data_IF_913148643258
#
_entry.id   IF_913148643258
#
_cell.length_a   1.000
_cell.length_b   1.000
_cell.length_c   1.000
_cell.angle_alpha   90.00
_cell.angle_beta   90.00
_cell.angle_gamma   90.00
#
_symmetry.space_group_name_H-M   'P 1'
#
loop_
_entity.id
_entity.type
_entity.pdbx_description
1 polymer ?
#
# COMPACT_ATOMS: atom_id res chain seq x y z
N UNK A 1 -0.59 10.33 19.20
CA UNK A 1 0.54 10.62 18.07
C UNK A 1 0.13 10.25 16.97
N UNK A 2 -0.04 12.03 16.30
CA UNK A 2 -0.99 12.39 15.66
C UNK A 2 -0.23 13.97 15.03
N UNK A 3 0.93 14.64 15.62
CA UNK A 3 1.21 15.70 15.16
C UNK A 3 2.54 15.79 14.38
N UNK A 4 2.62 16.93 13.57
CA UNK A 4 3.85 16.81 12.19
C UNK A 4 4.98 17.03 13.04
N UNK A 5 4.98 17.12 14.27
CA UNK A 5 6.39 17.33 15.06
C UNK A 5 6.62 15.86 15.70
N UNK A 6 6.00 14.59 15.84
CA UNK A 6 5.92 13.46 15.98
C UNK A 6 6.17 12.37 14.67
N UNK A 7 6.10 13.31 13.51
CA UNK A 7 6.34 12.93 12.05
C UNK A 7 7.97 13.04 11.78
N UNK A 8 7.98 14.46 12.20
CA UNK A 8 9.69 15.11 11.58
C UNK A 8 10.96 14.29 12.50
N UNK A 9 10.45 13.72 14.09
CA UNK A 9 11.10 12.85 14.68
C UNK A 9 11.01 11.58 14.36
N UNK A 10 10.42 10.70 13.75
CA UNK A 10 10.29 9.50 13.39
C UNK A 10 10.98 9.36 11.62
N UNK A 11 11.14 10.36 10.95
CA UNK A 11 12.19 10.95 10.15
C UNK A 11 13.57 11.19 10.31
N UNK A 12 13.95 11.34 11.37
CA UNK A 12 15.27 12.05 12.05
C UNK A 12 15.79 10.92 13.05
N UNK A 13 15.34 10.19 13.81
CA UNK A 13 16.15 8.90 14.37
C UNK A 13 15.70 7.41 14.48
N UNK A 14 14.82 7.24 13.64
CA UNK A 14 14.97 5.44 13.60
C UNK A 14 14.03 4.85 14.88
N UNK A 15 13.56 5.81 14.98
CA UNK A 15 11.81 5.93 15.97
C UNK A 15 11.20 4.41 15.87
N UNK A 16 11.37 3.27 16.35
CA UNK A 16 10.74 2.24 16.36
C UNK A 16 8.88 2.28 17.12
N UNK A 17 8.39 3.10 16.28
CA UNK A 17 6.91 3.07 16.20
C UNK A 17 5.99 1.57 17.15
N UNK A 18 5.64 1.56 18.34
CA UNK A 18 5.09 0.37 18.46
C UNK A 18 3.68 0.53 18.03
N UNK A 19 3.12 -0.30 17.22
CA UNK A 19 2.08 -0.60 16.92
C UNK A 19 1.21 -1.44 17.85
N UNK A 20 -0.04 -1.12 19.00
CA UNK A 20 -0.57 -1.74 19.57
C UNK A 20 -1.75 -2.68 18.48
N UNK A 21 -1.80 -4.31 18.85
CA UNK A 21 -2.61 -5.35 18.41
C UNK A 21 -3.94 -4.38 18.60
N UNK A 22 -5.07 -4.59 17.40
CA UNK A 22 -6.40 -3.88 17.76
C UNK A 22 -7.12 -5.27 18.47
N UNK A 23 -8.13 -5.09 19.17
CA UNK A 23 -8.94 -6.00 19.91
C UNK A 23 -9.74 -6.66 18.65
N UNK A 24 -9.50 -8.14 19.20
CA UNK A 24 -10.50 -9.11 17.61
C UNK A 24 -12.46 -8.33 18.01
N UNK A 25 -12.92 -7.83 19.37
CA UNK A 25 -14.24 -7.68 19.05
C UNK A 25 -14.28 -6.71 18.44
N UNK A 26 -13.12 -5.58 18.31
CA UNK A 26 -13.43 -4.37 17.35
C UNK A 26 -13.34 -4.96 15.52
N UNK A 27 -12.82 -5.69 15.28
CA UNK A 27 -12.86 -6.59 14.33
C UNK A 27 -14.06 -6.90 14.09
N UNK A 28 -14.99 -7.88 15.20
CA UNK A 28 -15.86 -8.56 14.53
C UNK A 28 -16.76 -7.76 14.71
N UNK A 29 -17.03 -6.46 15.31
CA UNK A 29 -17.77 -5.41 14.80
C UNK A 29 -17.42 -5.26 13.78
N UNK A 30 -16.44 -4.34 13.16
CA UNK A 30 -16.02 -3.43 11.77
C UNK A 30 -16.82 -4.74 10.87
N UNK A 31 -16.36 -5.60 10.37
CA UNK A 31 -16.70 -6.33 9.30
C UNK A 31 -18.28 -6.65 9.28
N UNK A 32 -19.19 -6.51 10.04
CA UNK A 32 -20.86 -6.67 9.39
C UNK A 32 -21.16 -5.12 9.12
N UNK A 33 -20.61 -4.21 9.65
CA UNK A 33 -20.97 -2.95 9.59
C UNK A 33 -20.25 -2.52 8.28
N UNK A 34 -18.54 -2.84 7.83
CA UNK A 34 -19.03 -2.50 6.33
C UNK A 34 -19.00 -3.30 5.41
N UNK A 35 -19.38 -4.10 5.76
CA UNK A 35 -20.28 -5.58 4.69
C UNK A 35 -21.81 -4.56 4.47
N UNK A 36 -22.78 -4.09 5.66
CA UNK A 36 -23.84 -3.54 5.68
C UNK A 36 -23.36 -1.77 4.54
N UNK A 37 -22.44 -1.35 4.69
CA UNK A 37 -22.16 -0.24 3.90
C UNK A 37 -21.67 -0.32 2.66
N UNK A 38 -20.90 -1.33 2.71
CA UNK A 38 -20.74 -1.75 1.19
C UNK A 38 -21.93 -2.44 0.13
N UNK A 39 -22.73 -3.14 1.23
CA UNK A 39 -24.00 -3.72 0.35
C UNK A 39 -25.15 -2.24 -0.43
N UNK A 40 -24.95 -1.10 0.50
CA UNK A 40 -25.77 0.45 0.31
C UNK A 40 -24.85 1.07 -1.11
N UNK A 41 -23.44 0.65 -1.02
CA UNK A 41 -22.79 1.65 -1.72
C UNK A 41 -21.72 0.56 -2.85
N UNK A 42 -22.45 0.07 -4.13
CA UNK A 42 -22.40 -1.07 -5.03
C UNK A 42 -20.74 -0.06 -5.95
N UNK A 43 -20.76 1.13 -5.74
CA UNK A 43 -20.17 2.14 -6.19
C UNK A 43 -18.52 1.80 -5.79
N UNK A 44 -18.42 1.89 -4.60
CA UNK A 44 -16.72 1.62 -4.02
C UNK A 44 -16.24 0.13 -4.13
N UNK A 45 -15.12 0.48 -4.88
CA UNK A 45 -14.38 -0.63 -5.75
C UNK A 45 -13.49 -0.91 -4.22
N UNK A 46 -12.96 -2.47 -4.42
CA UNK A 46 -12.47 -2.62 -3.24
C UNK A 46 -10.83 -1.86 -2.82
N UNK A 47 -10.37 -1.53 -4.18
CA UNK A 47 -9.45 -0.45 -4.07
C UNK A 47 -9.67 1.07 -3.47
N UNK A 48 -10.59 1.54 -3.18
CA UNK A 48 -11.43 2.14 -2.28
C UNK A 48 -11.11 2.39 -0.84
N UNK A 49 -11.08 1.07 -0.20
CA UNK A 49 -11.12 1.01 0.85
C UNK A 49 -9.46 1.52 1.30
N UNK A 50 -9.20 2.14 1.73
CA UNK A 50 -8.15 2.85 2.34
C UNK A 50 -7.89 3.43 3.59
N UNK A 51 -6.73 3.61 4.14
CA UNK A 51 -6.68 3.83 5.65
C UNK A 51 -6.02 5.41 5.60
N UNK A 52 -5.81 5.88 6.50
CA UNK A 52 -5.97 7.12 6.79
C UNK A 52 -4.15 7.57 6.01
N UNK A 53 -3.51 6.54 6.80
CA UNK A 53 -1.64 6.78 6.06
C UNK A 53 -2.00 6.57 4.75
N UNK A 54 -2.76 5.77 4.45
CA UNK A 54 -2.86 5.98 2.11
C UNK A 54 -3.77 7.54 1.20
N UNK A 55 -4.00 7.78 2.26
CA UNK A 55 -4.89 9.36 2.09
C UNK A 55 -3.18 10.27 2.44
N UNK A 56 -2.86 10.56 3.10
CA UNK A 56 -2.34 11.64 4.10
C UNK A 56 -1.01 10.59 4.42
N UNK A 57 -0.37 10.02 3.44
CA UNK A 57 1.11 9.40 4.12
C UNK A 57 2.49 10.35 4.95
N UNK A 58 2.28 11.34 4.45
CA UNK A 58 3.04 12.66 4.73
C UNK A 58 2.88 13.12 6.67
N UNK A 59 1.54 13.02 6.65
CA UNK A 59 1.44 13.55 8.01
C UNK A 59 0.44 12.61 8.74
N UNK A 60 0.03 10.89 8.76
CA UNK A 60 -0.90 10.43 8.87
C UNK A 60 -0.49 8.48 9.06
N UNK A 61 -0.23 8.15 10.01
CA UNK A 61 -0.14 6.19 10.35
C UNK A 61 -1.15 5.84 10.29
N UNK A 62 -2.19 6.23 10.78
CA UNK A 62 -3.28 5.12 11.31
C UNK A 62 -4.04 4.50 10.35
N UNK A 63 -4.69 3.68 10.21
CA UNK A 63 -4.55 2.58 11.01
C UNK A 63 -3.28 1.52 11.58
N UNK A 64 -2.05 1.90 10.76
CA UNK A 64 -1.28 1.34 10.86
C UNK A 64 -0.76 -0.26 10.56
N UNK A 65 0.51 -0.62 10.37
CA UNK A 65 0.82 -2.18 9.93
C UNK A 65 0.11 -2.93 10.88
N UNK A 66 -0.22 -2.69 11.92
CA UNK A 66 -0.95 -4.40 12.91
C UNK A 66 -3.10 -4.19 12.32
N UNK A 67 -2.84 -3.34 11.56
CA UNK A 67 -4.50 -3.35 10.92
C UNK A 67 -4.74 -4.13 9.79
N UNK A 68 -5.61 -5.61 10.06
CA UNK A 68 -5.44 -6.53 9.78
C UNK A 68 -6.33 -6.68 8.22
N UNK A 69 -5.62 -6.19 7.09
CA UNK A 69 -6.01 -5.53 6.03
C UNK A 69 -6.08 -7.14 5.36
N UNK A 70 -5.31 -7.76 5.50
CA UNK A 70 -5.88 -9.32 4.84
C UNK A 70 -7.19 -9.94 5.04
N UNK A 71 -7.13 -10.06 6.67
CA UNK A 71 -8.29 -10.52 6.93
C UNK A 71 -9.59 -9.85 6.67
N UNK A 72 -9.85 -8.41 6.39
CA UNK A 72 -11.02 -7.98 6.14
C UNK A 72 -10.97 -8.63 4.26
N UNK A 73 -10.00 -8.19 3.38
CA UNK A 73 -10.00 -9.35 1.98
C UNK A 73 -10.41 -10.04 1.97
N UNK A 74 -9.98 -11.33 2.68
CA UNK A 74 -10.49 -12.81 3.52
C UNK A 74 -12.34 -12.74 3.73
N UNK A 75 -12.68 -11.64 4.13
CA UNK A 75 -14.12 -11.03 4.24
C UNK A 75 -15.15 -10.23 3.14
N UNK A 76 -14.15 -10.33 2.11
CA UNK A 76 -15.02 -9.67 1.21
C UNK A 76 -14.85 -8.01 1.12
N UNK A 77 -13.88 -7.41 1.74
CA UNK A 77 -13.89 -6.54 2.11
C UNK A 77 -12.45 -5.57 1.79
N UNK A 78 -12.28 -4.68 1.08
CA UNK A 78 -11.21 -4.14 0.67
C UNK A 78 -10.22 -4.89 -0.38
N UNK A 79 -8.62 -4.58 -0.98
CA UNK A 79 -8.18 -4.93 -1.94
C UNK A 79 -7.22 -5.63 -1.47
N UNK A 80 -6.47 -6.94 -1.70
CA UNK A 80 -5.46 -7.38 -1.78
C UNK A 80 -5.24 -8.26 -2.63
N UNK A 81 -3.50 -8.69 -2.77
CA UNK A 81 -3.09 -9.45 -3.79
C UNK A 81 -3.16 -10.33 -3.97
N UNK A 82 -2.83 -11.80 -5.25
CA UNK A 82 -2.60 -12.77 -4.79
C UNK A 82 -1.41 -13.48 -4.46
N UNK A 83 -1.07 -14.62 -3.81
CA UNK A 83 0.36 -14.79 -3.53
C UNK A 83 1.04 -15.28 -4.05
N UNK A 84 0.85 -16.14 -5.41
CA UNK A 84 0.89 -16.80 -6.55
C UNK A 84 1.51 -15.58 -7.54
N UNK A 85 0.86 -14.68 -7.62
CA UNK A 85 0.87 -13.61 -8.56
C UNK A 85 2.01 -12.91 -8.11
N UNK A 86 1.97 -12.32 -6.39
CA UNK A 86 3.22 -11.98 -6.21
C UNK A 86 4.49 -12.69 -5.98
N UNK A 87 4.64 -14.04 -5.62
CA UNK A 87 5.82 -14.81 -6.18
C UNK A 87 6.13 -14.52 -7.86
N UNK A 88 5.52 -15.00 -8.62
CA UNK A 88 5.57 -14.80 -9.91
C UNK A 88 6.80 -13.18 -10.09
N UNK A 89 6.37 -12.50 -9.32
CA UNK A 89 6.69 -11.01 -9.84
C UNK A 89 8.16 -10.71 -8.70
N UNK A 90 8.49 -11.41 -7.81
CA UNK A 90 9.38 -11.88 -6.57
C UNK A 90 10.57 -12.36 -7.16
N UNK A 91 10.40 -13.35 -7.99
CA UNK A 91 11.27 -14.12 -8.90
C UNK A 91 11.51 -13.25 -9.54
N UNK A 92 11.19 -12.59 -10.30
CA UNK A 92 11.34 -11.52 -11.62
C UNK A 92 12.22 -10.36 -10.82
N UNK A 93 11.89 -10.14 -9.83
CA UNK A 93 12.52 -9.00 -9.81
C UNK A 93 13.80 -9.16 -8.22
N UNK A 94 13.75 -10.23 -7.54
CA UNK A 94 14.40 -10.55 -6.80
C UNK A 94 16.17 -11.29 -7.72
N UNK A 95 15.86 -11.55 -9.36
CA UNK A 95 16.73 -11.90 -9.45
C UNK A 95 17.39 -10.76 -10.79
N UNK A 96 17.28 -10.28 -10.67
CA UNK A 96 16.89 -8.85 -12.00
C UNK A 96 17.32 -7.24 -11.00
N UNK A 97 17.44 -6.31 -11.92
CA UNK A 97 17.47 -5.17 -11.67
C UNK A 97 15.62 -4.61 -11.30
N UNK A 98 15.50 -3.96 -10.13
CA UNK A 98 14.30 -3.44 -10.02
C UNK A 98 13.61 -2.04 -10.63
N UNK A 99 12.50 -1.98 -10.22
CA UNK A 99 12.50 -0.49 -11.50
C UNK A 99 13.15 0.45 -10.80
N UNK A 100 13.14 1.77 -11.74
CA UNK A 100 13.52 2.89 -11.26
C UNK A 100 12.48 3.43 -10.85
N UNK A 101 13.29 4.89 -9.46
CA UNK A 101 12.20 5.34 -9.04
C UNK A 101 10.77 5.96 -9.56
N UNK A 102 11.19 6.37 -10.76
CA UNK A 102 10.36 7.07 -11.53
C UNK A 102 9.12 5.90 -11.96
N UNK A 103 9.40 5.26 -12.49
CA UNK A 103 8.55 4.05 -12.75
C UNK A 103 7.66 3.19 -11.32
N UNK A 104 8.61 3.22 -10.26
CA UNK A 104 7.65 3.25 -8.99
C UNK A 104 7.14 4.03 -8.56
N UNK A 105 7.09 5.08 -8.34
CA UNK A 105 6.17 6.25 -8.40
C UNK A 105 4.94 6.25 -9.21
N UNK A 106 5.40 6.07 -10.71
CA UNK A 106 3.92 5.91 -11.86
C UNK A 106 2.96 4.48 -11.01
N UNK A 107 3.57 3.68 -10.85
CA UNK A 107 2.93 1.97 -10.25
C UNK A 107 2.39 2.82 -9.09
N UNK A 108 2.84 3.23 -8.45
CA UNK A 108 1.94 3.63 -6.75
C UNK A 108 0.95 5.01 -7.60
N UNK A 109 1.18 5.88 -8.41
CA UNK A 109 -0.34 6.75 -8.82
C UNK A 109 -1.25 6.04 -9.47
N UNK A 110 -0.70 4.79 -10.35
CA UNK A 110 -1.85 3.62 -11.08
C UNK A 110 -2.70 3.17 -10.29
N UNK A 111 -1.77 2.65 -9.07
CA UNK A 111 -2.72 2.67 -7.60
C UNK A 111 -4.19 2.96 -7.05
N UNK A 112 -3.31 4.38 -6.64
CA UNK A 112 -4.64 5.16 -6.97
C UNK A 112 -3.56 6.01 -5.34
N UNK A 113 -1.93 5.95 -5.19
CA UNK A 113 -1.88 7.08 -4.40
C UNK A 113 -1.24 8.39 -5.02
N UNK A 114 -1.35 9.09 -4.18
CA UNK A 114 -0.96 10.99 -4.68
C UNK A 114 0.47 11.04 -4.66
N UNK A 115 0.91 10.36 -5.91
CA UNK A 115 2.18 10.64 -5.96
C UNK A 115 2.88 10.81 -7.59
N UNK A 116 3.46 11.97 -8.09
CA UNK A 116 4.11 11.92 -9.53
C UNK A 116 5.28 11.45 -9.64
N UNK A 117 5.76 10.78 -11.16
CA UNK A 117 6.75 10.82 -11.30
C UNK A 117 8.73 11.74 -10.77
N UNK A 118 8.55 12.87 -10.71
CA UNK A 118 9.20 14.01 -10.33
C UNK A 118 9.14 13.84 -8.84
N UNK A 119 8.48 13.21 -8.08
CA UNK A 119 8.21 14.04 -6.69
C UNK A 119 9.45 13.68 -5.53
N UNK A 120 9.87 14.24 -4.65
CA UNK A 120 11.05 14.08 -4.00
C UNK A 120 11.18 12.30 -3.31
N UNK A 121 12.53 12.13 -2.90
CA UNK A 121 12.76 10.94 -2.57
C UNK A 121 12.13 10.88 -1.10
N UNK A 122 11.69 11.99 -0.54
CA UNK A 122 11.01 12.12 0.63
C UNK A 122 9.55 11.83 0.90
N UNK A 123 9.05 12.46 -0.74
CA UNK A 123 7.26 12.44 -0.39
C UNK A 123 7.34 10.83 -0.82
N UNK A 124 8.01 9.87 -1.92
CA UNK A 124 8.19 8.79 -2.33
C UNK A 124 8.45 7.66 -1.23
N UNK A 125 9.52 8.19 0.14
CA UNK A 125 9.26 7.48 1.37
C UNK A 125 8.20 7.11 2.11
N UNK A 126 7.55 8.23 2.31
CA UNK A 126 6.61 8.04 3.08
C UNK A 126 4.93 7.38 2.42
N UNK A 127 4.98 7.80 0.72
CA UNK A 127 3.69 6.67 0.09
C UNK A 127 4.46 5.24 0.20
N UNK A 128 5.56 5.43 0.21
CA UNK A 128 5.81 3.20 0.21
C UNK A 128 5.41 3.20 1.64
N UNK A 129 6.02 4.07 2.63
CA UNK A 129 5.93 2.88 3.51
C UNK A 129 4.39 3.16 3.87
N UNK A 130 2.93 3.59 3.58
CA UNK A 130 1.84 3.83 3.97
C UNK A 130 1.75 2.03 3.37
N UNK A 131 1.92 2.26 1.85
CA UNK A 131 1.63 1.36 0.93
C UNK A 131 2.04 -0.22 1.60
N UNK A 132 3.31 -0.11 2.62
CA UNK A 132 3.41 -1.24 2.90
C UNK A 132 2.75 -1.73 4.47
N UNK A 133 2.03 -0.46 5.12
CA UNK A 133 1.56 -0.51 6.09
C UNK A 133 0.19 -1.63 5.72
N UNK A 134 0.19 -1.18 4.58
CA UNK A 134 -1.43 -1.40 4.18
C UNK A 134 -1.15 -3.27 3.59
N UNK A 135 -0.12 -3.20 3.11
CA UNK A 135 -0.05 -4.23 1.78
C UNK A 135 1.38 -5.44 2.39
N UNK A 136 2.16 -4.83 3.18
CA UNK A 136 3.32 -5.40 3.12
C UNK A 136 3.42 -5.39 5.27
N UNK A 137 2.96 -5.57 5.63
CA UNK A 137 3.04 -4.87 7.49
C UNK A 137 4.28 -5.39 8.41
N UNK A 138 4.39 -6.98 7.64
CA UNK A 138 5.88 -7.31 8.39
C UNK A 138 7.10 -7.07 8.07
N UNK A 139 7.07 -5.50 7.09
CA UNK A 139 8.69 -4.72 6.92
C UNK A 139 8.29 -3.24 6.19
N UNK A 140 7.61 -2.74 7.22
CA UNK A 140 6.93 -1.52 6.92
C UNK A 140 7.97 -0.28 7.06
N UNK A 141 8.94 -0.40 6.16
CA UNK A 141 10.40 1.06 6.65
C UNK A 141 10.52 1.68 5.25
N UNK A 142 9.37 1.82 4.53
CA UNK A 142 9.54 2.82 3.64
C UNK A 142 10.55 2.77 2.39
N UNK A 143 11.55 1.97 2.92
CA UNK A 143 12.23 1.28 1.94
C UNK A 143 11.60 0.22 0.56
N UNK A 144 12.24 0.54 -0.56
CA UNK A 144 12.19 -0.18 -1.49
C UNK A 144 13.00 -1.17 -2.13
N UNK A 145 12.52 -2.47 -2.08
CA UNK A 145 13.11 -3.85 -2.08
C UNK A 145 11.71 -4.73 -3.12
N UNK A 146 12.78 -6.49 -3.47
CA UNK A 146 12.03 -6.74 -4.50
C UNK A 146 10.61 -7.10 -3.82
N UNK A 147 10.39 -7.29 -2.74
CA UNK A 147 8.76 -7.83 -2.62
C UNK A 147 8.42 -6.86 -2.17
N UNK A 148 7.91 -5.65 -1.94
CA UNK A 148 7.50 -4.38 -2.18
C UNK A 148 6.79 -4.22 -3.39
N UNK A 149 7.84 -3.99 -4.41
CA UNK A 149 7.52 -4.16 -5.74
C UNK A 149 6.94 -5.13 -6.34
N UNK A 150 7.16 -6.25 -5.97
CA UNK A 150 6.60 -7.66 -6.17
C UNK A 150 4.63 -7.63 -5.75
N UNK A 151 4.73 -7.01 -4.75
CA UNK A 151 3.15 -6.93 -4.23
C UNK A 151 2.66 -5.54 -5.09
N UNK A 152 3.25 -4.29 -5.38
CA UNK A 152 2.85 -3.52 -6.18
C UNK A 152 2.48 -4.01 -7.42
N UNK A 153 3.29 -4.38 -8.22
CA UNK A 153 3.17 -5.34 -9.52
C UNK A 153 1.70 -6.07 -9.30
N UNK A 154 1.98 -7.40 -8.82
CA UNK A 154 0.38 -7.93 -7.89
C UNK A 154 -0.53 -7.42 -8.03
N UNK A 155 -1.11 -6.11 -7.65
CA UNK A 155 -1.82 -5.29 -7.10
C UNK A 155 -2.78 -4.79 -8.39
N UNK A 156 -1.32 -3.98 -9.43
CA UNK A 156 -1.88 -3.61 -10.62
C UNK A 156 -2.49 -4.70 -11.79
N UNK A 157 -1.24 -5.88 -11.86
CA UNK A 157 -2.02 -7.11 -12.67
C UNK A 157 -3.45 -7.28 -12.10
N UNK A 158 -4.04 -7.08 -11.25
CA UNK A 158 -5.41 -7.88 -10.27
C UNK A 158 -6.31 -6.62 -10.32
N UNK A 159 -5.74 -5.46 -10.33
CA UNK A 159 -7.13 -4.35 -9.82
C UNK A 159 -6.71 -2.86 -11.46
N UNK A 160 -5.59 -3.50 -12.19
CA UNK A 160 -4.75 -2.11 -12.77
C UNK A 160 -4.47 -2.47 -13.76
N UNK A 161 -4.79 -4.24 -14.77
CA UNK A 161 -4.13 -5.07 -15.75
C UNK A 161 -3.35 -3.79 -17.07
N UNK A 162 -4.51 -2.09 -17.35
CA UNK A 162 -4.25 -1.65 -18.37
C UNK A 162 -2.79 -0.60 -18.27
N UNK A 163 -2.47 -0.96 -16.58
CA UNK A 163 -1.09 -0.19 -16.38
C UNK A 163 -0.07 -0.89 -16.90
N UNK A 164 0.18 -1.73 -17.14
CA UNK A 164 1.18 -2.54 -17.34
C UNK A 164 1.44 -3.57 -18.79
N UNK A 165 2.75 -3.10 -19.13
CA UNK A 165 2.47 -3.30 -20.55
C UNK A 165 2.78 -5.38 -20.10
N UNK A 166 3.16 -6.35 -21.26
CA UNK A 166 3.49 -7.52 -21.16
C UNK A 166 5.07 -7.99 -21.15
N UNK A 167 5.95 -6.77 -20.80
CA UNK A 167 6.76 -7.03 -20.08
C UNK A 167 7.18 -6.49 -18.78
N UNK A 168 6.50 -6.77 -17.95
CA UNK A 168 6.58 -5.90 -16.50
C UNK A 168 7.12 -4.69 -16.67
N UNK A 169 6.88 -3.77 -17.39
CA UNK A 169 6.92 -2.66 -16.79
C UNK A 169 5.74 -1.82 -16.95
N UNK A 170 5.54 -0.68 -16.17
CA UNK A 170 4.26 0.40 -16.09
C UNK A 170 4.36 1.15 -16.95
N UNK A 171 3.30 1.11 -17.47
CA UNK A 171 2.88 2.30 -18.64
C UNK A 171 2.33 3.91 -17.96
N UNK A 172 3.74 4.19 -17.92
CA UNK A 172 3.41 6.03 -17.68
C UNK A 172 3.02 6.78 -18.60
N UNK A 173 2.35 8.03 -18.17
CA UNK A 173 2.19 9.19 -19.27
C UNK A 173 3.48 9.57 -19.79
N UNK A 174 3.69 9.77 -20.81
CA UNK A 174 4.31 10.30 -21.08
C UNK A 174 4.46 12.06 -20.32
N UNK A 175 5.33 12.73 -20.66
CA UNK A 175 5.49 13.84 -19.72
C UNK A 175 5.18 14.93 -21.17
#
# INVERSE_FOLDING_TARGET
FNTEQDMRLLYRENYSCTFPNFDSKQIDLLIPLLKEILGKHEEIKPTYIVGHSDIAPDRKFDPGPKFPWKFLYENGIGAWYEDSTRDKYLNEFGSGKLPSLSEIQCALNHYGYKIETTSSEKDSFYVIRAFQYHFRPAKANGEVDAETIAILWALLDKYFPKALDGNLKVICPSD
#
